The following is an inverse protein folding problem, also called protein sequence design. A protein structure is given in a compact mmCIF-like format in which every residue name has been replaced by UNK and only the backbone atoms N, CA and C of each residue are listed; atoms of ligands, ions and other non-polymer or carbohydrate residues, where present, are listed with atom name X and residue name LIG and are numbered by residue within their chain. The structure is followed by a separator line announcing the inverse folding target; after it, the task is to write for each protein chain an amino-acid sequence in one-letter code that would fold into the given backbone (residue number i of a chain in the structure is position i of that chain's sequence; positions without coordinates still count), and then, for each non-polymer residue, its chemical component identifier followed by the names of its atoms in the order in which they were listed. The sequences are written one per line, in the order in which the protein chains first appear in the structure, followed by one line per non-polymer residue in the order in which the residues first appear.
data_IF_687184673207
#
_entry.id   IF_687184673207
#
_cell.length_a   1.000
_cell.length_b   1.000
_cell.length_c   1.000
_cell.angle_alpha   90.00
_cell.angle_beta   90.00
_cell.angle_gamma   90.00
#
_symmetry.space_group_name_H-M   'P 1'
#
loop_
_entity.id
_entity.type
_entity.pdbx_description
1 polymer ?
#
# COMPACT_ATOMS: atom_id res chain seq x y z
N UNK A 1 6.43 12.19 11.24
CA UNK A 1 5.14 12.33 10.27
C UNK A 1 5.17 10.39 10.11
N UNK A 2 4.00 10.13 9.94
CA UNK A 2 3.93 8.82 9.71
C UNK A 2 2.62 8.58 8.59
N UNK A 3 2.90 7.83 7.91
CA UNK A 3 1.64 7.58 6.62
C UNK A 3 1.38 6.55 7.26
N UNK A 4 -0.47 6.68 6.92
CA UNK A 4 -1.33 5.98 7.28
C UNK A 4 -1.55 5.00 6.21
N UNK A 5 -1.34 3.42 6.21
CA UNK A 5 -1.70 2.50 5.08
C UNK A 5 -3.02 1.55 5.40
N UNK A 6 -3.88 2.10 6.49
CA UNK A 6 -4.78 1.41 6.52
C UNK A 6 -5.65 1.12 5.46
N UNK A 7 -6.28 1.79 4.95
CA UNK A 7 -7.11 2.45 3.43
C UNK A 7 -6.45 1.64 2.46
N UNK A 8 -5.26 1.03 2.45
CA UNK A 8 -4.25 0.81 1.27
C UNK A 8 -3.97 -0.43 2.01
N UNK A 9 -4.19 -1.60 3.20
CA UNK A 9 -4.46 -2.67 3.28
C UNK A 9 -5.80 -3.23 3.43
N UNK A 10 -6.90 -2.28 3.40
CA UNK A 10 -8.36 -2.81 3.53
C UNK A 10 -8.28 -3.53 2.06
N UNK A 11 -7.88 -2.30 0.91
CA UNK A 11 -8.10 -2.54 -0.56
C UNK A 11 -7.25 -3.72 -0.93
N UNK A 12 -6.01 -4.25 -0.39
CA UNK A 12 -5.25 -5.35 -0.65
C UNK A 12 -6.00 -6.40 -0.17
N UNK A 13 -6.79 -6.51 0.93
CA UNK A 13 -7.78 -7.92 1.56
C UNK A 13 -9.15 -7.65 0.46
N UNK A 14 -9.39 -6.84 -0.39
CA UNK A 14 -10.75 -6.98 -1.02
C UNK A 14 -10.33 -7.69 -2.58
N UNK A 15 -9.50 -6.76 -2.70
CA UNK A 15 -8.64 -7.70 -4.65
C UNK A 15 -8.02 -8.62 -4.42
N UNK A 16 -7.15 -8.77 -3.10
CA UNK A 16 -5.89 -9.79 -3.82
C UNK A 16 -6.50 -11.02 -2.16
N UNK A 17 -7.19 -10.76 -1.57
CA UNK A 17 -7.70 -12.03 -0.74
C UNK A 17 -6.97 -11.83 0.77
N UNK A 18 -5.42 -11.55 0.46
CA UNK A 18 -4.54 -11.79 1.14
C UNK A 18 -3.59 -10.73 1.06
N UNK A 19 -2.31 -10.49 1.83
CA UNK A 19 -0.93 -9.54 1.73
C UNK A 19 0.04 -10.73 0.95
N UNK A 20 0.07 -11.93 1.18
CA UNK A 20 0.84 -12.72 0.67
C UNK A 20 0.40 -12.88 -0.89
N UNK A 21 -0.96 -12.89 -1.42
CA UNK A 21 -1.07 -13.06 -2.57
C UNK A 21 -0.55 -11.62 -3.05
N UNK A 22 -1.14 -10.90 -2.64
CA UNK A 22 -0.60 -9.23 -3.28
C UNK A 22 0.94 -9.20 -3.29
N UNK A 23 1.76 -9.53 -2.85
CA UNK A 23 2.98 -9.59 -2.61
C UNK A 23 3.73 -10.46 -3.69
N UNK A 24 2.71 -11.98 -4.12
CA UNK A 24 3.13 -12.37 -5.07
C UNK A 24 2.60 -11.25 -6.54
N UNK A 25 1.77 -10.73 -6.30
CA UNK A 25 1.50 -10.09 -7.91
C UNK A 25 2.42 -8.93 -8.15
N UNK A 26 2.89 -8.56 -6.80
CA UNK A 26 4.06 -7.41 -6.57
C UNK A 26 5.25 -7.63 -6.99
N UNK A 27 5.48 -8.97 -7.25
CA UNK A 27 6.71 -9.97 -7.40
C UNK A 27 8.00 -9.60 -6.29
N UNK A 28 7.44 -9.46 -5.22
CA UNK A 28 8.15 -9.18 -3.83
C UNK A 28 7.85 -10.39 -2.95
N UNK A 29 8.69 -10.44 -1.71
CA UNK A 29 8.51 -11.20 -0.92
C UNK A 29 7.61 -10.87 0.33
N UNK A 30 6.52 -11.28 0.78
CA UNK A 30 5.65 -10.92 1.97
C UNK A 30 6.52 -10.08 3.32
N UNK A 31 7.70 -10.74 3.85
CA UNK A 31 8.75 -9.33 3.99
C UNK A 31 8.26 -8.22 3.69
N UNK A 32 8.91 -8.04 2.78
CA UNK A 32 9.41 -6.58 2.09
C UNK A 32 7.79 -5.82 2.27
N UNK A 33 6.97 -6.49 1.25
CA UNK A 33 5.49 -5.94 1.72
C UNK A 33 5.50 -5.69 2.86
N UNK A 34 5.27 -6.39 3.83
CA UNK A 34 4.96 -5.96 5.33
C UNK A 34 6.10 -4.93 5.68
N UNK A 35 7.02 -4.95 5.37
CA UNK A 35 7.60 -3.92 5.61
C UNK A 35 7.11 -2.32 4.84
N UNK A 36 7.06 -2.74 4.13
CA UNK A 36 6.11 -1.07 3.34
C UNK A 36 5.18 -0.77 3.77
N UNK A 37 4.08 -1.56 4.49
CA UNK A 37 3.29 -1.12 4.77
C UNK A 37 2.94 -1.20 6.13
N UNK A 38 4.26 -1.40 6.88
CA UNK A 38 4.37 -0.33 7.96
C UNK A 38 4.86 0.84 8.23
N UNK A 39 5.53 1.19 6.98
CA UNK A 39 5.89 2.40 7.16
C UNK A 39 7.06 2.54 6.91
N UNK A 40 8.07 1.30 7.69
CA UNK A 40 9.20 1.17 7.91
C UNK A 40 9.98 1.00 6.71
N UNK A 41 9.67 0.73 5.58
CA UNK A 41 10.48 1.42 4.04
C UNK A 41 9.42 2.16 3.50
N UNK A 42 9.69 2.72 2.80
CA UNK A 42 8.88 3.44 1.55
C UNK A 42 8.93 2.93 0.49
N UNK A 43 7.28 3.26 -0.27
CA UNK A 43 7.01 3.03 -1.48
C UNK A 43 8.11 3.59 -2.58
N UNK A 44 8.43 2.91 -3.13
CA UNK A 44 9.27 3.36 -4.60
C UNK A 44 8.19 3.67 -5.57
N UNK A 45 8.18 4.73 -6.57
CA UNK A 45 7.21 5.20 -6.95
C UNK A 45 6.83 4.24 -8.42
N UNK A 46 7.65 3.16 -9.15
CA UNK A 46 7.42 2.21 -9.39
C UNK A 46 6.42 1.58 -9.04
N UNK A 47 7.05 1.21 -7.83
CA UNK A 47 6.01 -0.04 -7.04
C UNK A 47 4.40 0.73 -6.76
N UNK A 48 4.23 2.00 -6.35
CA UNK A 48 3.14 2.83 -6.47
C UNK A 48 2.68 2.29 -7.72
N UNK A 49 2.71 2.57 -9.24
CA UNK A 49 2.31 2.46 -9.88
C UNK A 49 1.78 1.11 -10.06
N UNK A 50 2.41 0.14 -10.09
CA UNK A 50 2.27 -0.90 -10.00
C UNK A 50 1.19 -1.71 -8.93
N UNK A 51 1.29 -1.06 -7.77
CA UNK A 51 0.38 -1.16 -6.81
C UNK A 51 -1.58 -0.53 -7.32
N UNK A 52 -0.99 0.50 -8.20
CA UNK A 52 -2.52 1.02 -8.37
C UNK A 52 -3.00 0.05 -9.50
N UNK A 53 -1.95 -0.34 -10.43
CA UNK A 53 -2.64 -1.67 -11.70
C UNK A 53 -3.33 -2.67 -11.04
N UNK A 54 -2.69 -3.13 -9.89
CA UNK A 54 -2.98 -4.47 -9.46
C UNK A 54 -4.39 -4.26 -8.36
N UNK A 55 -4.51 -3.19 -7.83
CA UNK A 55 -5.60 -2.79 -6.96
C UNK A 55 -6.91 -2.23 -7.64
N UNK A 56 -6.38 -1.69 -8.92
CA UNK A 56 -7.23 -1.03 -9.43
C UNK A 56 -7.53 0.47 -9.21
N UNK A 57 -7.01 1.00 -8.73
CA UNK A 57 -6.47 2.88 -8.39
C UNK A 57 -6.94 3.44 -9.34
N UNK A 58 -7.71 4.07 -9.31
CA UNK A 58 -7.78 5.53 -10.40
C UNK A 58 -6.37 6.37 -10.06
N UNK A 59 -6.35 7.51 -10.50
CA UNK A 59 -5.11 8.26 -10.37
C UNK A 59 -4.87 9.47 -9.10
N UNK A 60 -6.35 9.73 -9.18
CA UNK A 60 -7.14 10.51 -8.26
C UNK A 60 -6.82 10.04 -6.58
N UNK A 61 -7.21 8.68 -6.51
CA UNK A 61 -6.97 7.93 -5.70
C UNK A 61 -5.79 7.69 -4.87
N UNK A 62 -4.49 7.86 -5.80
CA UNK A 62 -3.28 7.74 -4.92
C UNK A 62 -2.86 8.22 -3.71
N UNK A 63 -3.49 9.74 -3.70
CA UNK A 63 -3.06 10.58 -2.97
C UNK A 63 -3.65 9.85 -1.08
N UNK A 64 -5.00 9.40 -1.76
CA UNK A 64 -5.63 8.76 -0.40
C UNK A 64 -4.74 7.56 0.15
N UNK A 65 -4.56 6.54 -0.59
CA UNK A 65 -4.26 4.79 0.01
C UNK A 65 -2.48 5.19 -0.04
N UNK A 66 -1.83 6.33 -0.58
CA UNK A 66 -0.13 6.20 -0.02
C UNK A 66 -0.19 7.51 0.57
N UNK A 67 -0.40 8.31 0.53
CA UNK A 67 -0.33 9.82 1.70
C UNK A 67 -0.82 9.94 2.64
N UNK A 68 -1.75 8.97 2.85
CA UNK A 68 -2.53 9.58 4.21
C UNK A 68 -1.83 9.78 5.36
N UNK A 69 -1.73 10.96 5.43
CA UNK A 69 -0.95 10.98 6.66
C UNK A 69 -1.40 10.96 8.24
N UNK A 70 -1.21 10.36 9.08
CA UNK A 70 -2.01 10.35 10.51
C UNK A 70 -1.72 11.30 11.19
N UNK A 71 -2.67 11.77 11.61
CA UNK A 71 -3.05 12.94 12.22
C UNK A 71 -3.20 12.82 13.73
N UNK A 72 -2.45 13.31 14.54
CA UNK A 72 -2.32 13.24 15.95
C UNK A 72 -2.73 14.38 16.14
N UNK A 73 -3.94 13.92 17.35
CA UNK A 73 -4.84 15.23 17.88
C UNK A 73 -3.87 15.46 19.14
N UNK A 74 -3.06 16.76 19.47
CA UNK A 74 -2.79 17.15 20.96
C UNK A 74 -3.53 17.41 21.52
#
# INVERSE_FOLDING_TARGET
MQINYNKLKGRIVEMCGTQSKFAQKMGMSERTVSLKLSGKVPFKQPEIVRTAEILDLADEDIQAYFFAVKVQDI
#
